data_IF_820374049953
#
_entry.id   IF_820374049953
#
_cell.length_a   1.000
_cell.length_b   1.000
_cell.length_c   1.000
_cell.angle_alpha   90.00
_cell.angle_beta   90.00
_cell.angle_gamma   90.00
#
_symmetry.space_group_name_H-M   'P 1'
#
loop_
_entity.id
_entity.type
_entity.pdbx_description
1 polymer ?
#
# COMPACT_ATOMS: atom_id res chain seq x y z
N UNK A 1 -26.82 -24.37 -7.54
CA UNK A 1 -24.90 -24.79 -7.27
C UNK A 1 -24.59 -23.94 -7.26
N UNK A 2 -24.91 -23.10 -5.85
CA UNK A 2 -24.06 -21.97 -5.10
C UNK A 2 -23.14 -22.94 -4.62
N UNK A 3 -21.59 -23.26 -4.83
CA UNK A 3 -20.46 -22.81 -3.86
C UNK A 3 -20.61 -22.34 -2.57
N UNK A 4 -21.01 -23.61 -1.35
CA UNK A 4 -21.13 -23.03 -0.45
C UNK A 4 -19.41 -22.42 0.63
N UNK A 5 -19.51 -21.07 0.50
CA UNK A 5 -18.70 -20.68 0.75
C UNK A 5 -18.42 -20.13 2.12
N UNK A 6 -19.76 -20.69 2.71
CA UNK A 6 -19.60 -21.19 4.41
C UNK A 6 -18.50 -21.71 5.13
N UNK A 7 -17.87 -22.75 4.41
CA UNK A 7 -16.87 -23.84 5.17
C UNK A 7 -15.60 -23.96 4.80
N UNK A 8 -14.99 -22.75 5.18
CA UNK A 8 -13.36 -22.57 4.61
C UNK A 8 -12.88 -21.02 5.67
N UNK A 9 -13.71 -21.19 6.97
CA UNK A 9 -13.26 -19.51 7.14
C UNK A 9 -11.76 -19.82 8.24
N UNK A 10 -11.10 -20.43 7.86
CA UNK A 10 -9.94 -21.13 8.96
C UNK A 10 -9.16 -19.17 9.16
N UNK A 11 -9.33 -18.96 10.16
CA UNK A 11 -8.36 -18.06 11.11
C UNK A 11 -8.16 -16.77 10.29
N UNK A 12 -8.70 -16.32 9.40
CA UNK A 12 -8.29 -14.93 8.95
C UNK A 12 -7.51 -14.08 9.57
N UNK A 13 -6.75 -13.23 9.37
CA UNK A 13 -5.59 -12.79 10.43
C UNK A 13 -7.22 -11.62 10.60
N UNK A 14 -7.11 -10.57 11.74
CA UNK A 14 -8.36 -9.66 11.61
C UNK A 14 -8.40 -8.67 11.36
N UNK A 15 -6.79 -8.18 10.76
CA UNK A 15 -6.48 -7.19 9.28
C UNK A 15 -7.18 -7.42 8.51
N UNK A 16 -7.57 -8.92 7.70
CA UNK A 16 -7.98 -9.09 6.61
C UNK A 16 -9.17 -8.41 6.41
N UNK A 17 -9.91 -8.56 7.69
CA UNK A 17 -11.68 -8.33 7.74
C UNK A 17 -11.91 -6.46 7.55
N UNK A 18 -10.58 -5.77 8.05
CA UNK A 18 -10.89 -4.26 7.35
C UNK A 18 -9.82 -4.13 6.57
N UNK A 19 -9.08 -4.87 6.14
CA UNK A 19 -7.68 -4.66 5.03
C UNK A 19 -8.76 -4.66 3.83
N UNK A 20 -9.42 -5.92 3.67
CA UNK A 20 -9.86 -6.06 2.12
C UNK A 20 -10.71 -4.98 1.82
N UNK A 21 -11.99 -4.88 2.71
CA UNK A 21 -13.05 -3.71 1.82
C UNK A 21 -12.10 -2.63 1.71
N UNK A 22 -11.18 -1.46 2.52
CA UNK A 22 -10.85 -0.53 2.05
C UNK A 22 -10.22 -0.78 0.93
N UNK A 23 -9.31 -1.87 0.19
CA UNK A 23 -8.65 -1.87 -0.84
C UNK A 23 -9.36 -1.75 -1.59
N UNK A 24 -10.52 -2.25 -1.72
CA UNK A 24 -11.51 -2.47 -3.12
C UNK A 24 -12.15 -0.70 -2.99
N UNK A 25 -12.33 -0.42 -1.89
CA UNK A 25 -12.95 1.19 -2.47
C UNK A 25 -11.30 2.31 -2.64
N UNK A 26 -10.20 1.90 -2.80
CA UNK A 26 -9.16 2.18 -2.82
C UNK A 26 -9.09 3.06 -4.33
N UNK A 27 -8.95 4.77 -4.43
CA UNK A 27 -8.55 4.68 -5.73
C UNK A 27 -10.30 5.33 -6.60
N UNK A 28 -11.10 4.69 -5.86
CA UNK A 28 -12.44 4.82 -6.34
C UNK A 28 -12.91 6.34 -6.16
N UNK A 29 -13.34 7.48 -6.88
CA UNK A 29 -13.76 9.03 -6.44
C UNK A 29 -14.80 8.81 -5.81
N UNK A 30 -15.87 7.48 -6.12
CA UNK A 30 -17.31 7.15 -4.91
C UNK A 30 -16.86 6.94 -3.46
N UNK A 31 -15.85 7.00 -3.31
CA UNK A 31 -15.59 6.65 -2.24
C UNK A 31 -14.99 7.79 -1.14
N UNK A 32 -14.87 8.98 -1.96
CA UNK A 32 -13.87 9.85 -1.84
C UNK A 32 -12.91 10.35 -2.63
N UNK A 33 -12.74 11.67 -2.46
CA UNK A 33 -11.60 12.33 -2.97
C UNK A 33 -11.03 14.30 -2.37
N UNK A 34 -9.73 14.55 -2.95
CA UNK A 34 -9.82 15.46 -2.70
C UNK A 34 -9.47 16.14 -3.77
N UNK A 35 -9.89 17.20 -4.15
CA UNK A 35 -9.72 18.44 -5.17
C UNK A 35 -8.87 19.53 -4.91
N UNK A 36 -7.36 19.24 -5.56
CA UNK A 36 -6.66 19.60 -5.49
C UNK A 36 -6.55 20.69 -7.27
N UNK A 37 -6.24 22.05 -6.22
CA UNK A 37 -6.16 22.95 -7.47
C UNK A 37 -4.94 24.14 -7.37
N UNK A 38 -4.07 23.88 -8.03
CA UNK A 38 -2.95 25.38 -8.42
C UNK A 38 -2.94 26.46 -8.42
N UNK A 39 -2.55 26.80 -7.33
CA UNK A 39 -2.78 28.77 -7.03
C UNK A 39 -2.67 29.58 -8.61
N UNK A 40 -1.53 28.77 -9.21
CA UNK A 40 -0.71 30.04 -10.11
C UNK A 40 -2.10 29.62 -11.05
N UNK A 41 -1.58 28.04 -12.04
CA UNK A 41 -2.51 27.91 -13.34
C UNK A 41 -3.81 27.43 -13.27
N UNK A 42 -4.05 27.67 -12.31
CA UNK A 42 -5.58 27.00 -11.50
C UNK A 42 -6.15 25.86 -12.43
N UNK A 43 -5.15 24.81 -12.72
CA UNK A 43 -5.44 23.90 -13.47
C UNK A 43 -5.88 22.81 -11.78
N UNK A 44 -7.24 22.18 -12.00
CA UNK A 44 -7.55 21.27 -11.38
C UNK A 44 -7.69 19.50 -11.37
N UNK A 45 -7.39 19.28 -10.18
CA UNK A 45 -7.41 17.77 -10.56
C UNK A 45 -8.05 16.87 -9.66
N UNK A 46 -8.75 15.84 -9.31
CA UNK A 46 -9.70 15.15 -8.29
C UNK A 46 -8.44 13.54 -7.86
N UNK A 47 -7.88 13.87 -6.55
CA UNK A 47 -7.20 12.83 -6.08
C UNK A 47 -7.86 11.94 -5.21
N UNK A 48 -8.21 10.63 -5.71
CA UNK A 48 -9.04 9.56 -5.31
C UNK A 48 -8.03 9.46 -3.66
N UNK A 49 -8.90 9.00 -2.77
CA UNK A 49 -8.41 8.47 -1.64
C UNK A 49 -7.54 7.22 -1.69
N UNK A 50 -7.12 7.30 -0.84
CA UNK A 50 -5.79 5.30 -0.77
C UNK A 50 -6.49 5.22 0.31
N UNK A 51 -6.49 3.34 0.39
CA UNK A 51 -6.62 2.84 1.37
C UNK A 51 -5.47 2.68 2.45
N UNK A 52 -4.59 3.42 2.35
CA UNK A 52 -3.47 3.51 3.74
C UNK A 52 -3.27 1.96 4.40
N UNK A 53 -3.25 1.04 3.72
CA UNK A 53 -2.86 -0.42 4.06
C UNK A 53 -1.90 -0.50 3.91
N UNK A 54 -1.09 -1.82 4.31
CA UNK A 54 0.21 -2.38 4.49
C UNK A 54 0.25 -3.38 3.38
N UNK A 55 0.33 -3.95 2.79
CA UNK A 55 0.89 -5.02 1.76
C UNK A 55 -0.76 -5.40 0.83
N UNK A 56 -1.70 -4.29 0.78
CA UNK A 56 -3.00 -4.76 0.27
C UNK A 56 -2.95 -4.60 -1.22
N UNK A 57 -2.20 -3.33 -1.86
CA UNK A 57 -2.81 -3.06 -3.21
C UNK A 57 -1.30 -2.64 -3.73
N UNK A 58 -0.42 -3.05 -4.98
CA UNK A 58 0.40 -2.44 -5.83
C UNK A 58 1.24 -1.31 -5.22
N UNK A 59 -0.05 -0.68 -6.04
CA UNK A 59 0.07 1.11 -6.04
C UNK A 59 -0.07 2.00 -4.58
N UNK A 60 -0.56 1.35 -3.60
CA UNK A 60 -0.26 2.18 -2.26
C UNK A 60 0.85 1.63 -1.45
N UNK A 61 1.22 0.18 -1.88
CA UNK A 61 2.27 -0.07 -1.03
C UNK A 61 3.57 0.62 -1.53
N UNK A 62 3.49 0.21 -3.13
CA UNK A 62 5.01 1.48 -3.75
C UNK A 62 5.17 2.48 -3.60
N UNK A 63 3.98 3.57 -3.88
CA UNK A 63 4.10 4.89 -3.06
C UNK A 63 4.91 5.14 -1.47
N UNK A 64 4.22 3.90 -0.81
CA UNK A 64 4.82 4.07 0.88
C UNK A 64 6.07 3.76 1.25
N UNK A 65 6.33 2.51 0.35
CA UNK A 65 7.73 2.21 0.27
C UNK A 65 8.64 2.92 -0.42
N UNK A 66 8.34 3.75 -1.44
CA UNK A 66 9.09 5.21 -1.48
C UNK A 66 9.40 6.42 -0.64
N UNK A 67 8.24 6.40 -0.30
CA UNK A 67 8.17 7.63 1.32
C UNK A 67 9.46 7.28 1.99
N UNK A 68 9.18 5.93 2.30
CA UNK A 68 10.12 5.37 3.85
C UNK A 68 11.52 5.22 3.32
N UNK A 69 11.82 5.35 1.94
CA UNK A 69 12.99 4.81 1.01
C UNK A 69 13.52 6.52 1.51
N UNK A 70 13.09 7.20 0.91
CA UNK A 70 13.41 8.62 0.79
C UNK A 70 13.86 9.32 2.18
N UNK A 71 12.88 9.01 3.07
CA UNK A 71 13.17 9.21 4.79
C UNK A 71 13.92 8.42 5.68
N UNK A 72 14.40 7.28 4.51
CA UNK A 72 15.75 6.59 5.18
C UNK A 72 16.73 6.92 4.99
N UNK A 73 16.56 7.52 3.67
CA UNK A 73 18.22 8.28 2.69
C UNK A 73 18.47 9.56 3.22
N UNK A 74 17.24 10.41 3.60
CA UNK A 74 17.49 11.47 4.69
C UNK A 74 17.74 11.71 6.18
N UNK A 75 17.30 10.56 6.79
CA UNK A 75 17.40 10.62 8.54
C UNK A 75 18.26 10.17 9.14
N UNK A 76 18.39 8.99 8.09
CA UNK A 76 18.96 7.26 9.04
C UNK A 76 20.34 7.16 8.54
N UNK A 77 20.62 6.94 6.96
CA UNK A 77 21.84 7.12 6.55
C UNK A 77 23.08 8.08 6.23
N UNK A 78 23.89 7.77 7.05
CA UNK A 78 25.27 8.92 6.83
C UNK A 78 25.54 9.36 5.64
N UNK A 79 25.82 10.30 5.32
CA UNK A 79 26.89 10.48 3.90
C UNK A 79 27.89 9.61 3.53
N UNK A 80 27.91 8.54 3.65
CA UNK A 80 28.59 7.47 3.28
C UNK A 80 28.42 6.64 1.56
N UNK A 81 29.22 6.14 1.11
CA UNK A 81 28.69 5.16 -0.07
C UNK A 81 28.14 4.04 0.04
N UNK A 82 26.85 4.11 0.33
CA UNK A 82 25.84 2.72 0.76
C UNK A 82 26.17 1.35 -0.56
N UNK A 83 26.15 0.37 -0.14
CA UNK A 83 25.84 -1.01 -0.47
C UNK A 83 24.72 -1.64 -0.23
N UNK A 84 23.89 -2.20 -1.10
CA UNK A 84 22.51 -3.05 -0.69
C UNK A 84 23.10 -3.84 -0.83
N UNK A 85 22.24 -4.80 0.32
CA UNK A 85 22.55 -6.47 0.28
C UNK A 85 21.01 -7.01 0.06
N UNK A 86 21.00 -8.15 -0.67
CA UNK A 86 19.53 -8.73 -1.01
C UNK A 86 20.34 -10.47 -0.22
N UNK A 87 19.28 -10.74 1.08
CA UNK A 87 19.19 -11.87 1.31
C UNK A 87 18.25 -12.52 1.08
N UNK A 88 18.35 -13.59 0.27
CA UNK A 88 17.34 -14.68 -0.44
C UNK A 88 16.98 -16.06 0.48
N UNK A 89 15.86 -16.46 0.89
CA UNK A 89 15.70 -17.42 2.00
C UNK A 89 15.54 -18.25 0.55
N UNK A 90 16.31 -19.38 0.65
CA UNK A 90 15.82 -20.47 -0.08
C UNK A 90 14.17 -21.26 -0.36
N UNK A 91 13.88 -21.10 -1.11
CA UNK A 91 12.28 -21.53 -1.30
C UNK A 91 11.92 -22.57 -0.34
N UNK A 92 13.06 -23.62 0.12
CA UNK A 92 12.61 -24.95 0.62
C UNK A 92 12.88 -24.54 2.73
N UNK A 93 13.54 -23.04 2.50
CA UNK A 93 13.75 -23.00 4.24
C UNK A 93 12.53 -21.86 4.15
N UNK A 94 11.57 -21.35 3.63
CA UNK A 94 10.65 -20.45 3.79
C UNK A 94 9.09 -21.26 4.58
N UNK A 95 9.33 -20.73 5.70
CA UNK A 95 7.96 -20.73 6.72
C UNK A 95 6.85 -20.87 6.06
#
# INVERSE_FOLDING_TARGET
MAADLSLRSLERRRIIATAVPKFLECGDLKHGFARVRCSKCQHEMFVAFSCRGRCVGPSCHEKRALEKAGWVAEHVCADVPHRQFVFTIPKRLRL
#
